data_IF_044400981078
#
_entry.id   IF_044400981078
#
_cell.length_a   1.000
_cell.length_b   1.000
_cell.length_c   1.000
_cell.angle_alpha   90.00
_cell.angle_beta   90.00
_cell.angle_gamma   90.00
#
_symmetry.space_group_name_H-M   'P 1'
#
loop_
_entity.id
_entity.type
_entity.pdbx_description
1 polymer ?
#
# COMPACT_ATOMS: atom_id res chain seq x y z
N UNK A 1 -7.72 0.44 54.98
CA UNK A 1 -6.66 0.71 55.97
C UNK A 1 -5.51 -0.01 55.41
N UNK A 2 -4.38 0.98 55.32
CA UNK A 2 -3.35 0.93 54.85
C UNK A 2 -1.96 2.25 53.97
N UNK A 3 -2.50 3.54 54.45
CA UNK A 3 -0.92 4.08 54.38
C UNK A 3 -0.13 4.49 53.11
N UNK A 4 -0.49 5.31 52.36
CA UNK A 4 0.30 6.22 51.85
C UNK A 4 2.11 5.90 52.09
N UNK A 5 2.93 6.08 50.97
CA UNK A 5 3.98 7.22 51.21
C UNK A 5 4.28 7.73 49.52
N UNK A 6 4.36 9.16 49.30
CA UNK A 6 4.57 9.50 48.07
C UNK A 6 6.16 10.23 48.54
N UNK A 7 6.98 9.74 47.75
CA UNK A 7 8.27 10.86 47.80
C UNK A 7 8.69 11.81 46.56
N UNK A 8 8.66 13.02 46.73
CA UNK A 8 9.31 14.04 45.67
C UNK A 8 10.54 14.43 45.85
N UNK A 9 11.49 14.34 45.25
CA UNK A 9 13.11 15.12 45.42
C UNK A 9 13.57 16.15 44.24
N UNK A 10 13.32 16.87 44.29
CA UNK A 10 13.72 18.11 43.39
C UNK A 10 15.30 18.68 43.96
N UNK A 11 15.90 18.50 43.24
CA UNK A 11 17.00 19.31 43.21
C UNK A 11 17.60 20.25 42.38
N UNK A 12 17.70 21.61 42.10
CA UNK A 12 18.40 22.48 41.06
C UNK A 12 19.67 23.32 41.68
N UNK A 13 20.56 23.17 41.24
CA UNK A 13 22.06 24.01 41.32
C UNK A 13 22.45 24.48 39.96
N UNK A 14 22.20 26.01 39.94
CA UNK A 14 22.96 26.64 38.66
C UNK A 14 24.24 27.07 38.73
N UNK A 15 25.35 26.75 38.55
CA UNK A 15 26.69 27.44 38.60
C UNK A 15 27.19 28.18 36.84
N UNK A 16 26.93 29.73 37.25
CA UNK A 16 27.48 30.30 36.67
C UNK A 16 28.58 30.52 35.95
N UNK A 17 29.77 30.65 35.31
CA UNK A 17 30.94 31.14 34.54
C UNK A 17 31.20 31.89 33.42
N UNK A 18 31.74 32.85 33.08
CA UNK A 18 31.87 33.57 32.24
C UNK A 18 33.04 33.80 31.58
N UNK A 19 33.39 33.43 30.18
CA UNK A 19 33.91 33.79 29.18
C UNK A 19 35.46 34.52 29.68
N UNK A 20 36.54 34.11 29.12
CA UNK A 20 37.88 35.03 28.64
C UNK A 20 38.35 34.78 27.01
N UNK A 21 37.89 35.16 25.92
CA UNK A 21 38.64 35.24 24.55
C UNK A 21 39.94 35.45 24.57
N UNK A 22 40.59 34.34 23.74
CA UNK A 22 42.14 34.87 22.69
C UNK A 22 41.78 34.69 21.80
N UNK A 23 42.07 35.68 20.81
CA UNK A 23 42.46 35.70 18.95
C UNK A 23 43.66 34.58 19.07
N UNK A 24 43.55 33.98 17.69
CA UNK A 24 44.37 33.09 17.13
C UNK A 24 44.08 31.98 15.90
N UNK A 25 44.26 32.35 14.49
CA UNK A 25 43.21 31.38 13.62
C UNK A 25 44.61 30.52 13.39
N UNK A 26 43.02 28.78 13.07
CA UNK A 26 43.61 27.94 12.29
C UNK A 26 42.22 27.49 11.80
N UNK A 27 41.85 27.93 10.69
CA UNK A 27 40.51 28.04 9.50
C UNK A 27 41.12 26.19 9.34
N UNK A 28 40.23 24.70 10.08
CA UNK A 28 40.68 23.90 9.93
C UNK A 28 39.59 23.18 8.61
N UNK A 29 39.77 23.31 7.00
CA UNK A 29 38.48 22.54 6.43
C UNK A 29 38.39 21.09 6.64
N UNK A 30 38.08 21.03 7.88
CA UNK A 30 37.23 19.40 7.74
C UNK A 30 36.37 19.93 8.45
N UNK A 31 35.86 20.63 8.13
CA UNK A 31 34.00 20.72 8.63
C UNK A 31 33.30 19.56 7.58
N UNK A 32 33.39 17.98 7.82
CA UNK A 32 33.14 17.54 6.91
C UNK A 32 31.35 17.58 7.38
N UNK A 33 30.64 17.50 5.84
CA UNK A 33 29.53 17.75 6.17
C UNK A 33 28.86 16.58 6.59
N UNK A 34 28.50 16.64 7.85
CA UNK A 34 27.37 15.49 8.34
C UNK A 34 26.39 15.07 7.32
N UNK A 35 26.20 14.35 6.81
CA UNK A 35 25.21 13.36 6.11
C UNK A 35 25.14 12.40 7.07
N UNK A 36 24.40 12.46 7.72
CA UNK A 36 23.61 11.71 7.87
C UNK A 36 22.83 10.81 6.65
N UNK A 37 22.90 9.27 6.77
CA UNK A 37 22.27 8.60 5.83
C UNK A 37 20.32 9.32 5.73
N UNK A 38 20.08 10.09 5.22
CA UNK A 38 18.23 9.91 5.25
C UNK A 38 17.83 9.03 4.96
N UNK A 39 16.96 8.44 5.85
CA UNK A 39 16.34 7.01 5.96
C UNK A 39 15.98 7.12 4.42
N UNK A 40 16.22 6.02 3.72
CA UNK A 40 15.35 5.32 2.47
C UNK A 40 14.32 4.99 3.34
N UNK A 41 13.45 5.47 3.06
CA UNK A 41 11.87 5.54 4.11
C UNK A 41 11.69 3.73 2.85
N UNK A 42 11.28 3.12 3.53
CA UNK A 42 10.53 1.91 3.02
C UNK A 42 9.35 2.09 1.88
N UNK A 43 9.75 2.34 0.88
CA UNK A 43 8.85 2.26 -0.34
C UNK A 43 7.91 1.11 -0.68
N UNK A 44 8.02 0.49 0.33
CA UNK A 44 6.84 0.00 0.28
C UNK A 44 5.73 -0.03 1.80
N UNK A 45 4.74 -0.22 1.77
CA UNK A 45 3.26 -0.89 2.75
C UNK A 45 3.08 -1.78 2.80
N UNK A 46 2.33 -2.27 3.80
CA UNK A 46 1.85 -3.45 3.70
C UNK A 46 0.04 -3.01 3.93
N UNK A 47 -1.27 -3.58 3.24
CA UNK A 47 -1.98 -3.53 2.89
C UNK A 47 -2.40 -4.53 3.29
N UNK A 48 -3.95 -5.14 3.45
CA UNK A 48 -4.77 -5.55 3.20
C UNK A 48 -5.93 -5.67 2.59
N UNK A 49 -6.15 -6.59 1.27
CA UNK A 49 -7.07 -6.43 0.06
C UNK A 49 -8.43 -7.79 0.71
N UNK A 50 -9.15 -7.05 0.44
CA UNK A 50 -10.82 -7.88 0.87
C UNK A 50 -10.92 -8.56 -0.77
N UNK A 51 -11.16 -10.07 -1.05
CA UNK A 51 -11.46 -10.06 -1.99
C UNK A 51 -12.84 -10.76 -2.14
N UNK A 52 -13.77 -10.61 -3.06
CA UNK A 52 -14.84 -11.22 -3.25
C UNK A 52 -14.90 -12.76 -4.17
N UNK A 53 -13.69 -12.90 -5.03
CA UNK A 53 -13.49 -14.06 -5.95
C UNK A 53 -12.54 -14.00 -6.93
N UNK A 54 -11.68 -15.35 -7.22
CA UNK A 54 -10.51 -15.44 -7.55
C UNK A 54 -11.01 -16.45 -9.17
N UNK A 55 -9.92 -16.50 -9.96
CA UNK A 55 -9.81 -17.70 -10.77
C UNK A 55 -9.21 -16.71 -11.98
N UNK A 56 -9.30 -18.10 -13.29
CA UNK A 56 -8.51 -17.47 -14.47
C UNK A 56 -9.41 -16.62 -15.96
N UNK A 57 -10.93 -17.02 -15.54
CA UNK A 57 -11.83 -16.23 -16.50
C UNK A 57 -12.40 -15.04 -15.94
N UNK A 58 -11.71 -13.81 -16.48
CA UNK A 58 -12.19 -12.39 -16.27
C UNK A 58 -13.84 -12.44 -16.78
N UNK A 59 -14.52 -13.03 -17.51
CA UNK A 59 -16.08 -12.94 -17.75
C UNK A 59 -17.05 -13.02 -16.61
N UNK A 60 -16.19 -14.63 -15.68
CA UNK A 60 -16.82 -14.60 -14.58
C UNK A 60 -16.74 -13.74 -13.84
N UNK A 61 -15.22 -13.26 -13.32
CA UNK A 61 -14.56 -12.45 -12.71
C UNK A 61 -15.69 -10.93 -12.67
N UNK A 62 -15.78 -10.82 -13.86
CA UNK A 62 -16.25 -9.17 -14.14
C UNK A 62 -18.17 -9.48 -13.94
N UNK A 63 -18.45 -10.03 -14.14
CA UNK A 63 -20.07 -10.39 -13.48
C UNK A 63 -20.01 -9.87 -12.01
N UNK A 64 -19.01 -11.04 -11.83
CA UNK A 64 -19.17 -11.07 -9.60
C UNK A 64 -18.82 -9.54 -9.57
N UNK A 65 -18.06 -9.04 -10.30
CA UNK A 65 -17.67 -7.20 -9.68
C UNK A 65 -18.63 -6.61 -9.71
N UNK A 66 -19.64 -6.91 -10.91
CA UNK A 66 -20.52 -5.96 -11.26
C UNK A 66 -21.73 -6.66 -10.12
N UNK A 67 -21.82 -7.64 -10.00
CA UNK A 67 -23.08 -7.76 -8.78
C UNK A 67 -22.72 -7.40 -7.22
N UNK A 68 -21.41 -7.73 -6.91
CA UNK A 68 -20.75 -6.89 -6.02
C UNK A 68 -21.31 -5.01 -6.09
N UNK A 69 -21.17 -5.06 -6.73
CA UNK A 69 -21.85 -3.36 -7.43
C UNK A 69 -22.55 -3.05 -6.80
N UNK A 70 -23.78 -3.50 -7.84
CA UNK A 70 -25.41 -3.55 -7.91
C UNK A 70 -25.91 -3.80 -6.02
N UNK A 71 -24.96 -4.73 -5.22
CA UNK A 71 -25.45 -5.44 -4.52
C UNK A 71 -25.17 -4.41 -2.90
N UNK A 72 -24.01 -3.82 -2.90
CA UNK A 72 -23.20 -3.01 -1.92
C UNK A 72 -22.74 -1.39 -2.44
N UNK A 73 -23.05 -1.16 -3.52
CA UNK A 73 -22.65 0.34 -4.01
C UNK A 73 -21.14 0.72 -3.84
N UNK A 74 -20.54 -0.82 -3.82
CA UNK A 74 -19.31 -0.08 -3.99
C UNK A 74 -18.49 0.41 -5.21
N UNK A 75 -17.76 1.48 -5.67
CA UNK A 75 -17.82 2.10 -6.97
C UNK A 75 -16.94 0.91 -7.60
N UNK A 76 -16.72 1.05 -8.84
CA UNK A 76 -15.58 0.25 -9.80
C UNK A 76 -14.46 1.30 -10.23
N UNK A 77 -13.41 1.30 -9.93
CA UNK A 77 -12.04 1.94 -10.15
C UNK A 77 -11.29 0.72 -11.48
N UNK A 78 -10.72 0.83 -12.15
CA UNK A 78 -10.07 0.35 -13.51
C UNK A 78 -9.25 0.57 -13.39
N UNK A 79 -8.56 1.77 -13.07
CA UNK A 79 -7.11 2.12 -13.33
C UNK A 79 -7.28 2.83 -14.82
N UNK A 80 -8.32 2.45 -15.62
CA UNK A 80 -7.51 2.89 -16.94
C UNK A 80 -7.76 1.37 -17.55
N UNK A 81 -7.67 0.69 -16.90
CA UNK A 81 -7.27 -0.30 -17.57
C UNK A 81 -8.50 -1.44 -18.16
N UNK A 82 -8.37 -2.23 -19.18
CA UNK A 82 -8.77 -3.20 -19.84
C UNK A 82 -8.45 -4.80 -19.81
N UNK A 83 -9.09 -5.84 -20.03
CA UNK A 83 -9.15 -7.44 -20.58
C UNK A 83 -8.61 -6.85 -21.77
N UNK A 84 -7.74 -7.39 -22.42
CA UNK A 84 -7.57 -7.68 -23.77
C UNK A 84 -7.85 -9.26 -23.84
N UNK A 85 -8.63 -9.56 -24.81
CA UNK A 85 -9.05 -10.49 -25.45
C UNK A 85 -7.82 -11.35 -26.17
N UNK A 86 -7.09 -10.75 -27.11
CA UNK A 86 -5.85 -11.29 -27.49
C UNK A 86 -4.83 -11.58 -27.01
N UNK A 87 -4.40 -10.54 -25.89
CA UNK A 87 -3.62 -11.08 -24.58
C UNK A 87 -3.81 -11.86 -23.72
N UNK A 88 -4.93 -12.10 -23.10
CA UNK A 88 -5.65 -12.46 -22.36
C UNK A 88 -5.04 -11.88 -20.65
N UNK A 89 -4.50 -10.80 -21.15
CA UNK A 89 -4.05 -9.30 -20.39
C UNK A 89 -5.17 -8.82 -19.31
N UNK A 90 -4.76 -8.18 -18.18
CA UNK A 90 -5.10 -6.85 -17.65
C UNK A 90 -4.27 -6.20 -18.09
N UNK A 91 -4.39 -4.87 -18.79
CA UNK A 91 -3.75 -3.90 -19.50
C UNK A 91 -3.99 -2.43 -19.11
N UNK A 92 -3.31 -1.48 -19.05
CA UNK A 92 -3.95 -0.22 -19.55
C UNK A 92 -3.94 -0.10 -20.94
N UNK A 93 -4.88 0.97 -22.07
CA UNK A 93 -4.89 0.84 -23.24
C UNK A 93 -3.79 1.05 -24.07
N UNK A 94 -3.66 0.60 -25.47
CA UNK A 94 -2.47 0.72 -25.96
C UNK A 94 -2.40 1.50 -26.63
N UNK A 95 -3.50 3.02 -26.52
CA UNK A 95 -3.11 4.15 -26.78
C UNK A 95 -3.10 4.97 -25.53
N UNK A 96 -3.03 4.97 -24.63
CA UNK A 96 -2.24 5.94 -23.95
C UNK A 96 -1.21 6.97 -23.80
N UNK A 97 -1.15 7.80 -23.45
CA UNK A 97 -0.23 9.03 -23.43
C UNK A 97 0.68 8.36 -22.66
N UNK A 98 0.56 7.90 -21.40
CA UNK A 98 1.80 7.40 -20.59
C UNK A 98 2.61 6.10 -21.71
N UNK A 99 3.53 6.73 -21.93
CA UNK A 99 4.59 5.42 -22.68
C UNK A 99 4.94 4.40 -21.85
N UNK A 100 4.90 4.71 -20.39
CA UNK A 100 5.62 3.93 -19.66
C UNK A 100 4.69 2.71 -18.98
N UNK A 101 3.16 2.71 -18.94
CA UNK A 101 2.17 2.30 -18.74
C UNK A 101 1.47 1.07 -19.77
N UNK A 102 1.19 2.46 -21.13
CA UNK A 102 0.73 1.77 -22.41
C UNK A 102 0.97 0.31 -22.27
N UNK A 103 0.00 -0.78 -22.60
CA UNK A 103 -0.22 -1.80 -23.07
C UNK A 103 0.46 -2.56 -21.70
N UNK A 104 0.97 -2.04 -20.81
CA UNK A 104 1.22 -2.98 -19.42
C UNK A 104 0.49 -2.60 -18.48
N UNK A 105 0.64 -3.65 -17.27
CA UNK A 105 -0.37 -3.70 -16.42
C UNK A 105 -0.08 -2.55 -15.09
N UNK A 106 -0.79 -1.93 -14.61
CA UNK A 106 -0.71 -0.80 -13.65
C UNK A 106 -1.26 -1.22 -12.67
N UNK A 107 -0.66 -1.55 -11.01
CA UNK A 107 -1.56 -2.41 -10.13
C UNK A 107 -1.88 -1.23 -9.23
N UNK A 108 -2.95 -1.28 -8.41
CA UNK A 108 -3.27 -0.66 -7.65
C UNK A 108 -1.97 -0.07 -5.97
N UNK A 109 -2.15 0.55 -5.45
CA UNK A 109 -1.01 0.73 -5.03
C UNK A 109 -1.38 1.39 -3.51
N UNK A 110 -2.29 1.92 -3.63
CA UNK A 110 -3.03 2.99 -2.56
C UNK A 110 -4.39 2.39 -1.91
N UNK A 111 -4.73 2.35 -0.38
CA UNK A 111 -5.84 2.50 0.11
C UNK A 111 -7.21 3.02 -0.87
N UNK A 112 -8.10 2.27 -1.19
CA UNK A 112 -9.15 2.94 -1.70
C UNK A 112 -10.38 1.86 -1.36
N UNK A 113 -11.42 1.85 -0.92
CA UNK A 113 -12.82 1.38 -1.44
C UNK A 113 -13.41 1.42 -2.48
N UNK A 114 -12.88 0.50 -3.33
CA UNK A 114 -13.48 0.18 -4.98
C UNK A 114 -13.20 -0.91 -5.56
N UNK A 115 -13.94 -1.53 -6.14
CA UNK A 115 -14.51 -2.43 -7.08
C UNK A 115 -12.80 -2.34 -8.13
N UNK A 116 -12.25 -3.75 -8.02
CA UNK A 116 -11.34 -3.80 -9.31
C UNK A 116 -10.62 -5.41 -9.41
N UNK A 117 -10.60 -5.46 -10.58
CA UNK A 117 -10.11 -7.32 -10.93
C UNK A 117 -8.57 -7.00 -11.42
N UNK A 118 -7.55 -8.11 -10.17
CA UNK A 118 -6.29 -7.32 -10.46
C UNK A 118 -5.42 -8.73 -10.81
N UNK A 119 -4.32 -9.05 -11.13
CA UNK A 119 -3.99 -9.79 -11.36
C UNK A 119 -2.83 -9.93 -9.52
N UNK A 120 -3.63 -11.78 -9.43
CA UNK A 120 -3.14 -11.83 -8.09
C UNK A 120 -1.39 -12.31 -8.15
N UNK A 121 -0.49 -12.51 -9.12
CA UNK A 121 0.76 -12.84 -8.95
C UNK A 121 1.46 -10.86 -8.76
N UNK A 122 0.94 -10.00 -8.47
CA UNK A 122 1.20 -8.85 -8.18
C UNK A 122 0.67 -8.48 -6.49
N UNK A 123 0.27 -9.64 -5.89
CA UNK A 123 -0.36 -9.03 -4.48
C UNK A 123 0.03 -10.41 -3.85
N UNK A 124 1.56 -11.21 -4.55
CA UNK A 124 1.92 -12.13 -3.32
C UNK A 124 3.25 -11.84 -3.30
N UNK A 125 3.84 -12.81 -2.36
CA UNK A 125 5.43 -12.08 -1.86
C UNK A 125 6.48 -12.38 -2.31
N UNK A 126 6.20 -12.83 -4.07
CA UNK A 126 7.40 -13.31 -5.15
C UNK A 126 6.70 -12.75 -6.20
N UNK A 127 6.57 -11.60 -5.89
CA UNK A 127 5.99 -10.62 -7.19
C UNK A 127 7.21 -11.32 -8.78
N UNK A 128 6.22 -12.13 -9.64
CA UNK A 128 7.11 -12.23 -10.97
C UNK A 128 5.89 -12.28 -11.91
N UNK A 129 6.69 -11.79 -12.91
CA UNK A 129 5.64 -11.49 -13.87
C UNK A 129 5.16 -13.13 -14.61
N UNK A 130 4.09 -13.76 -14.91
CA UNK A 130 4.12 -15.05 -15.29
C UNK A 130 4.40 -15.11 -16.89
N UNK A 131 4.86 -16.10 -17.10
CA UNK A 131 5.00 -16.41 -18.36
C UNK A 131 4.54 -16.97 -19.41
N UNK A 132 3.25 -16.86 -18.93
CA UNK A 132 2.00 -17.32 -19.59
C UNK A 132 0.72 -17.02 -18.77
N UNK A 133 -0.23 -16.68 -20.13
CA UNK A 133 -1.86 -15.78 -19.83
C UNK A 133 -2.89 -17.10 -20.27
N UNK A 134 -3.93 -16.74 -19.31
CA UNK A 134 -4.32 -16.14 -18.44
C UNK A 134 -4.00 -16.72 -17.16
N UNK A 135 -3.75 -15.35 -15.96
CA UNK A 135 -3.03 -15.66 -14.71
C UNK A 135 -4.59 -15.83 -13.93
N UNK A 136 -3.95 -16.44 -12.70
CA UNK A 136 -4.57 -16.10 -11.82
C UNK A 136 -5.50 -14.39 -11.43
N UNK A 137 -6.64 -13.92 -11.72
CA UNK A 137 -6.88 -12.56 -11.11
C UNK A 137 -7.89 -12.77 -9.84
N UNK A 138 -8.42 -11.74 -9.60
CA UNK A 138 -8.98 -11.60 -8.22
C UNK A 138 -10.01 -10.33 -8.57
N UNK A 139 -11.33 -10.30 -7.67
CA UNK A 139 -11.83 -8.93 -7.59
C UNK A 139 -11.79 -8.78 -6.40
N UNK A 140 -11.04 -7.42 -6.60
CA UNK A 140 -11.21 -6.42 -4.89
C UNK A 140 -12.12 -5.47 -4.63
N UNK A 141 -12.03 -5.90 -3.65
CA UNK A 141 -13.52 -5.25 -3.26
C UNK A 141 -12.80 -3.89 -2.58
N UNK A 142 -11.84 -3.99 -2.03
CA UNK A 142 -11.21 -2.48 -1.40
C UNK A 142 -9.51 -3.01 -0.85
N UNK A 143 -9.08 -2.25 -0.60
CA UNK A 143 -7.46 -2.22 0.34
C UNK A 143 -7.61 -1.06 0.79
N UNK A 144 -7.11 -1.36 2.40
CA UNK A 144 -6.68 -1.28 3.88
C UNK A 144 -5.21 -0.45 4.35
N UNK A 145 -4.69 -0.07 4.73
CA UNK A 145 -3.72 -0.38 5.70
C UNK A 145 -3.98 -0.63 6.67
N UNK A 146 -4.95 -0.69 7.16
CA UNK A 146 -5.41 -1.00 8.78
C UNK A 146 -6.08 -2.50 8.30
N UNK A 147 -6.09 -3.38 9.30
CA UNK A 147 -6.69 -4.78 9.00
C UNK A 147 -8.07 -4.80 9.23
N UNK A 148 -8.57 -3.56 10.23
CA UNK A 148 -9.63 -3.98 11.11
C UNK A 148 -10.30 -3.01 9.91
N UNK A 149 -9.99 -2.34 9.19
CA UNK A 149 -10.77 -1.53 8.29
C UNK A 149 -11.17 -2.38 6.98
N UNK A 150 -10.17 -3.92 6.38
CA UNK A 150 -10.94 -4.73 5.57
C UNK A 150 -11.29 -5.90 6.44
N UNK A 151 -11.22 -6.36 7.88
CA UNK A 151 -12.40 -7.39 8.60
C UNK A 151 -13.81 -6.30 8.64
N UNK A 152 -13.81 -5.03 8.70
CA UNK A 152 -15.24 -4.31 8.62
C UNK A 152 -15.71 -5.14 7.26
N UNK A 153 -15.53 -4.11 6.52
CA UNK A 153 -15.94 -4.45 4.84
C UNK A 153 -16.08 -6.26 4.61
N UNK A 154 -15.22 -6.77 4.74
CA UNK A 154 -14.95 -8.09 4.78
C UNK A 154 -16.52 -8.84 5.57
N UNK A 155 -16.61 -8.38 6.53
CA UNK A 155 -17.95 -8.95 7.09
C UNK A 155 -19.32 -8.31 6.94
N UNK A 156 -19.18 -7.43 6.25
CA UNK A 156 -20.02 -7.09 5.84
C UNK A 156 -21.08 -7.82 4.62
N UNK A 157 -19.45 -7.90 3.66
CA UNK A 157 -19.63 -8.89 2.33
C UNK A 157 -19.93 -10.11 2.52
N UNK A 158 -19.51 -11.29 3.83
CA UNK A 158 -20.11 -12.33 4.02
C UNK A 158 -21.31 -12.69 4.45
N UNK A 159 -22.30 -11.88 3.86
CA UNK A 159 -24.07 -11.40 4.45
C UNK A 159 -24.25 -11.74 2.63
N UNK A 160 -23.79 -12.26 1.51
CA UNK A 160 -24.03 -12.32 0.52
C UNK A 160 -22.97 -13.18 -0.24
N UNK A 161 -21.73 -12.98 -0.32
CA UNK A 161 -20.68 -13.49 -0.69
C UNK A 161 -20.00 -14.33 0.39
N UNK A 162 -20.33 -15.45 0.77
CA UNK A 162 -19.39 -16.79 1.67
C UNK A 162 -18.70 -16.43 1.60
N UNK A 163 -17.53 -17.12 0.81
CA UNK A 163 -16.44 -16.96 0.11
C UNK A 163 -15.33 -15.49 0.16
N UNK A 164 -15.96 -14.80 0.78
CA UNK A 164 -15.43 -13.37 0.49
C UNK A 164 -13.80 -13.70 1.78
N UNK A 165 -12.60 -12.76 1.46
CA UNK A 165 -11.24 -13.40 2.57
C UNK A 165 -10.48 -12.17 2.09
N UNK A 166 -9.77 -12.06 3.08
CA UNK A 166 -8.92 -11.03 2.96
C UNK A 166 -7.28 -12.01 2.75
N UNK A 167 -6.44 -11.47 2.04
CA UNK A 167 -5.14 -11.39 2.02
C UNK A 167 -4.07 -10.22 2.40
N UNK A 168 -2.93 -10.41 3.16
CA UNK A 168 -2.25 -9.17 3.51
C UNK A 168 -1.06 -9.00 2.42
N UNK A 169 -0.74 -8.05 1.65
CA UNK A 169 0.30 -7.81 0.62
C UNK A 169 1.33 -6.90 0.98
N UNK A 170 2.62 -6.65 0.78
CA UNK A 170 3.33 -5.79 0.66
C UNK A 170 3.91 -4.89 -0.55
N UNK A 171 3.20 -3.70 -0.83
CA UNK A 171 2.97 -3.54 -2.09
C UNK A 171 4.03 -2.06 -2.14
N UNK A 172 4.76 -2.22 -3.21
CA UNK A 172 5.51 -0.44 -3.66
C UNK A 172 4.68 1.12 -3.73
N UNK A 173 5.02 1.53 -2.98
CA UNK A 173 4.57 2.56 -2.62
C UNK A 173 4.70 4.02 -3.09
N UNK A 174 6.12 4.03 -3.27
CA UNK A 174 7.02 4.82 -4.21
C UNK A 174 6.39 5.41 -5.62
N UNK A 175 7.43 5.96 -6.03
CA UNK A 175 7.19 6.98 -7.48
C UNK A 175 7.23 5.83 -8.37
N UNK A 176 6.31 5.67 -9.09
CA UNK A 176 6.29 5.00 -10.10
C UNK A 176 6.41 5.90 -11.66
N UNK A 177 7.64 6.13 -12.22
CA UNK A 177 8.18 6.77 -13.29
C UNK A 177 9.13 6.36 -13.86
#
# INVERSE_FOLDING_TARGET
MKNIVVLLIIFLWLSFGLQQNVFGGTVDFTNSFNIKPTDFQDEYADFYLVITASGKDYKKLHKTMVSVNQNFAIPINTLGRYYNEKSHKIIVNEDDEDEIYRGEYYPRRFEELSLSIENAYYYNDNYMEPKQFPTTMMVVAGMFNEKTKADSLRNILLKKIPDAYIIKARIYVGCMH
#
